data_IF_782111884295
#
_entry.id   IF_782111884295
#
_cell.length_a   1.000
_cell.length_b   1.000
_cell.length_c   1.000
_cell.angle_alpha   90.00
_cell.angle_beta   90.00
_cell.angle_gamma   90.00
#
_symmetry.space_group_name_H-M   'P 1'
#
loop_
_entity.id
_entity.type
_entity.pdbx_description
1 polymer ?
#
# COMPACT_ATOMS: atom_id res chain seq x y z
N UNK A 1 14.94 -1.21 9.67
CA UNK A 1 14.17 -0.85 8.57
C UNK A 1 13.62 -0.02 7.88
N UNK A 2 13.56 1.15 8.67
CA UNK A 2 12.93 3.11 8.08
C UNK A 2 14.32 2.99 7.15
N UNK A 3 15.87 2.70 7.32
CA UNK A 3 16.82 3.55 6.64
C UNK A 3 16.70 2.55 4.70
N UNK A 4 15.59 0.89 4.92
CA UNK A 4 15.67 0.46 3.65
C UNK A 4 14.47 0.66 2.76
N UNK A 5 13.33 0.68 3.47
CA UNK A 5 12.15 1.38 3.03
C UNK A 5 11.47 2.62 4.10
N UNK A 6 11.61 3.63 3.40
CA UNK A 6 10.90 4.75 4.16
C UNK A 6 9.24 4.85 4.71
N UNK A 7 8.21 4.31 3.47
CA UNK A 7 7.06 3.67 3.64
C UNK A 7 6.72 2.77 5.13
N UNK A 8 7.48 1.89 5.49
CA UNK A 8 7.46 1.22 6.30
C UNK A 8 7.90 1.66 7.57
N UNK A 9 6.36 2.02 8.40
CA UNK A 9 6.53 2.67 9.70
C UNK A 9 7.49 1.64 11.24
N UNK A 10 6.92 0.12 10.57
CA UNK A 10 7.48 -0.69 11.62
C UNK A 10 7.15 -2.26 11.32
N UNK A 11 7.85 -3.34 11.77
CA UNK A 11 8.03 -4.74 11.52
C UNK A 11 7.79 -5.02 12.63
N UNK A 12 7.45 -6.10 13.08
CA UNK A 12 6.94 -6.48 13.78
C UNK A 12 6.77 -8.62 13.87
N UNK A 13 7.06 -9.18 15.00
CA UNK A 13 6.58 -10.78 14.68
C UNK A 13 5.76 -11.00 15.93
N UNK A 14 4.67 -11.39 15.98
CA UNK A 14 3.02 -11.63 16.99
C UNK A 14 3.11 -12.99 17.20
N UNK A 15 2.84 -13.47 17.98
CA UNK A 15 2.37 -14.58 18.43
C UNK A 15 1.16 -15.19 19.10
N UNK A 16 0.19 -16.48 18.28
CA UNK A 16 -0.89 -16.43 18.84
C UNK A 16 -1.02 -17.31 19.97
N UNK A 17 -1.72 -17.22 21.24
CA UNK A 17 -2.03 -17.67 22.35
C UNK A 17 -2.69 -17.84 23.02
N UNK A 18 -3.45 -18.24 23.77
CA UNK A 18 -5.24 -18.90 24.41
C UNK A 18 -5.38 -17.88 24.67
N UNK A 19 -4.76 -16.68 25.55
CA UNK A 19 -4.94 -15.39 25.66
C UNK A 19 -5.19 -14.37 24.78
N UNK A 20 -4.69 -14.67 23.35
CA UNK A 20 -4.72 -13.26 22.31
C UNK A 20 -3.77 -13.08 21.51
N UNK A 21 -3.21 -12.44 20.98
CA UNK A 21 -2.09 -12.10 19.98
C UNK A 21 -0.87 -11.43 21.20
N UNK A 22 0.01 -12.03 21.05
CA UNK A 22 1.33 -10.91 21.43
C UNK A 22 2.09 -10.68 21.04
N UNK A 23 3.21 -9.65 21.20
CA UNK A 23 4.28 -8.86 20.31
C UNK A 23 5.38 -10.30 21.07
N UNK A 24 6.11 -10.45 20.08
CA UNK A 24 7.52 -11.47 20.40
C UNK A 24 8.58 -10.63 19.76
N UNK A 25 8.17 -9.50 18.81
CA UNK A 25 9.28 -8.69 18.20
C UNK A 25 8.66 -7.34 18.07
N UNK A 26 9.27 -6.01 18.31
CA UNK A 26 8.72 -5.01 17.67
C UNK A 26 10.62 -3.95 17.07
N UNK A 27 10.26 -3.65 15.88
CA UNK A 27 10.94 -3.00 14.84
C UNK A 27 11.36 -1.44 15.57
N UNK A 28 10.29 -1.32 16.37
CA UNK A 28 10.68 0.19 16.91
C UNK A 28 11.56 0.23 17.62
N UNK A 29 12.62 1.62 17.82
CA UNK A 29 13.79 1.77 18.53
C UNK A 29 13.29 2.60 19.31
N UNK A 30 12.48 3.55 19.69
CA UNK A 30 12.11 4.36 20.69
C UNK A 30 11.20 3.95 22.01
N UNK A 31 10.69 4.58 22.90
CA UNK A 31 9.92 4.06 23.69
C UNK A 31 8.59 3.89 23.72
N UNK A 32 8.02 3.96 22.36
CA UNK A 32 7.06 3.59 22.00
C UNK A 32 6.62 2.34 21.63
N UNK A 33 8.14 0.95 21.86
CA UNK A 33 7.88 -0.23 21.48
C UNK A 33 7.00 -1.28 22.16
N UNK A 34 6.90 -2.05 21.53
CA UNK A 34 5.63 -2.96 21.99
C UNK A 34 6.91 -3.94 22.70
N UNK A 35 6.46 -4.42 23.98
CA UNK A 35 7.68 -4.55 24.50
C UNK A 35 7.21 -6.53 24.25
N UNK A 36 8.00 -7.73 24.39
CA UNK A 36 8.14 -8.94 24.15
C UNK A 36 6.82 -9.56 25.31
N UNK A 37 6.06 -10.11 24.62
CA UNK A 37 4.69 -10.57 25.52
C UNK A 37 3.32 -9.39 26.16
N UNK A 38 3.81 -8.34 25.45
CA UNK A 38 2.58 -7.07 25.30
C UNK A 38 1.62 -7.59 24.75
N UNK A 39 0.09 -7.98 24.86
CA UNK A 39 -1.30 -8.48 24.10
C UNK A 39 -1.32 -7.30 23.21
N UNK A 40 -1.54 -7.73 22.07
CA UNK A 40 -2.46 -6.76 21.04
C UNK A 40 -4.14 -6.91 21.15
N UNK A 41 -5.07 -5.85 21.15
CA UNK A 41 -5.99 -5.58 21.70
C UNK A 41 -6.99 -5.39 20.08
N UNK A 42 -6.01 -5.03 19.25
CA UNK A 42 -7.01 -4.58 17.62
C UNK A 42 -7.12 -5.50 16.96
N UNK A 43 -6.97 -6.73 17.11
CA UNK A 43 -7.18 -7.75 16.13
C UNK A 43 -8.41 -7.80 15.00
N UNK A 44 -7.86 -8.13 14.14
CA UNK A 44 -9.06 -8.09 12.87
C UNK A 44 -8.64 -9.36 12.11
N UNK A 45 -9.94 -9.74 11.56
CA UNK A 45 -10.51 -11.03 10.72
C UNK A 45 -9.13 -11.12 9.90
N UNK A 46 -8.23 -9.94 9.24
CA UNK A 46 -7.46 -9.99 8.17
C UNK A 46 -5.95 -10.45 8.60
N UNK A 47 -6.11 -10.08 10.27
CA UNK A 47 -4.58 -10.18 10.74
C UNK A 47 -4.86 -11.64 11.04
N UNK A 48 -6.07 -12.40 11.12
CA UNK A 48 -6.19 -13.74 11.91
C UNK A 48 -5.98 -14.79 10.91
N UNK A 49 -6.24 -14.27 9.70
CA UNK A 49 -6.15 -14.52 8.15
C UNK A 49 -4.06 -15.02 8.00
N UNK A 50 -3.91 -13.70 8.24
CA UNK A 50 -2.43 -13.32 8.40
C UNK A 50 -1.58 -14.91 9.20
N UNK A 51 -2.05 -15.21 10.00
CA UNK A 51 -1.66 -16.30 10.67
C UNK A 51 -1.37 -17.71 9.98
N UNK A 52 -1.92 -17.98 8.76
CA UNK A 52 -1.99 -19.22 7.83
C UNK A 52 -1.78 -18.12 6.44
N UNK A 53 -1.67 -17.52 5.79
CA UNK A 53 -1.26 -16.78 4.62
C UNK A 53 -1.20 -15.50 4.68
N UNK A 54 -0.56 -14.54 3.39
CA UNK A 54 -0.37 -13.82 3.53
C UNK A 54 -1.99 -13.01 3.45
N UNK A 55 -1.83 -11.61 4.37
CA UNK A 55 -3.17 -11.07 4.00
C UNK A 55 -2.58 -9.29 4.52
N UNK A 56 -4.03 -8.39 3.80
CA UNK A 56 -3.50 -6.90 4.20
C UNK A 56 -4.74 -6.73 4.55
N UNK A 57 -4.99 -5.69 5.50
CA UNK A 57 -5.90 -4.95 5.90
C UNK A 57 -6.76 -4.18 4.40
N UNK A 58 -8.39 -3.98 4.84
CA UNK A 58 -8.74 -4.08 3.67
C UNK A 58 -9.38 -1.81 3.96
N UNK A 59 -8.81 -1.71 5.03
CA UNK A 59 -8.99 -0.23 5.52
C UNK A 59 -7.91 0.10 6.45
N UNK A 60 -7.44 1.42 6.81
CA UNK A 60 -6.89 2.36 8.01
C UNK A 60 -7.70 1.37 9.05
N UNK A 61 -6.16 0.79 10.08
CA UNK A 61 -6.71 0.53 11.63
C UNK A 61 -6.21 1.46 12.32
N UNK A 62 -6.62 2.01 13.61
CA UNK A 62 -6.16 2.90 15.01
C UNK A 62 -6.27 1.69 15.95
N UNK A 63 -4.81 2.04 16.36
CA UNK A 63 -4.33 1.57 17.53
C UNK A 63 -3.36 2.31 18.38
N UNK A 64 -3.09 1.86 19.93
CA UNK A 64 -2.23 2.60 20.22
C UNK A 64 -0.84 3.62 20.05
N UNK A 65 -0.89 2.95 18.86
CA UNK A 65 0.85 3.83 18.32
C UNK A 65 0.43 4.64 16.78
N UNK A 66 -0.79 4.74 16.66
CA UNK A 66 -1.40 5.40 15.28
C UNK A 66 -2.69 4.69 14.64
N UNK A 67 -2.33 5.41 13.14
CA UNK A 67 -3.37 4.95 12.12
C UNK A 67 -2.35 4.14 10.94
N UNK A 68 -2.70 3.05 10.88
CA UNK A 68 -2.10 2.20 10.11
C UNK A 68 -2.99 1.47 8.65
N UNK A 69 -2.14 1.18 8.03
CA UNK A 69 -2.42 -0.05 6.61
C UNK A 69 -1.15 -0.97 7.00
N UNK A 70 -1.63 -2.32 7.18
CA UNK A 70 -0.61 -3.21 7.76
C UNK A 70 -1.33 -4.50 7.39
N UNK A 71 0.50 -5.04 6.66
CA UNK A 71 0.10 -6.64 5.64
C UNK A 71 0.64 -7.39 6.51
N UNK A 72 0.38 -8.67 6.51
CA UNK A 72 0.75 -9.75 7.41
C UNK A 72 0.99 -10.93 6.72
N UNK A 73 1.97 -11.59 6.98
CA UNK A 73 2.10 -13.46 6.34
C UNK A 73 2.97 -14.45 7.53
N UNK A 74 2.01 -15.39 7.03
CA UNK A 74 2.65 -16.52 8.21
C UNK A 74 4.25 -16.83 8.26
N UNK A 75 4.38 -16.51 9.35
CA UNK A 75 6.20 -17.35 9.32
C UNK A 75 6.58 -18.48 9.19
N UNK A 76 6.86 -18.97 8.03
CA UNK A 76 7.41 -20.41 7.65
C UNK A 76 7.69 -21.54 8.88
N UNK A 77 7.31 -22.68 8.92
CA UNK A 77 7.40 -23.45 9.89
C UNK A 77 6.54 -22.56 11.71
N UNK A 78 6.16 -21.79 11.79
CA UNK A 78 5.27 -21.41 12.90
C UNK A 78 4.01 -22.26 13.19
N UNK A 79 3.79 -23.13 12.13
CA UNK A 79 2.57 -23.80 12.60
C UNK A 79 1.10 -22.94 12.89
N UNK A 80 1.16 -22.10 11.78
CA UNK A 80 -0.10 -21.03 12.19
C UNK A 80 -0.07 -20.08 13.62
N UNK A 81 1.18 -20.35 14.70
CA UNK A 81 1.25 -19.79 15.55
C UNK A 81 2.11 -18.06 15.77
N UNK A 82 2.88 -18.34 14.35
CA UNK A 82 3.49 -16.40 14.31
C UNK A 82 3.04 -16.04 12.99
N UNK A 83 3.23 -15.16 12.99
CA UNK A 83 3.33 -13.92 11.84
C UNK A 83 3.74 -12.58 12.17
N UNK A 84 4.22 -12.45 10.61
CA UNK A 84 5.01 -11.58 10.49
C UNK A 84 4.66 -10.13 10.08
N UNK A 85 4.18 -9.03 10.76
CA UNK A 85 3.26 -7.79 10.41
C UNK A 85 4.06 -6.47 10.03
N UNK A 86 3.79 -5.88 9.18
CA UNK A 86 4.85 -4.71 8.55
C UNK A 86 3.35 -3.47 8.49
N UNK A 87 3.55 -2.16 9.21
CA UNK A 87 2.70 -1.32 9.32
C UNK A 87 3.16 -0.26 8.27
N UNK A 88 2.66 0.46 7.47
CA UNK A 88 2.79 1.93 6.92
C UNK A 88 1.57 2.82 7.13
N UNK A 89 1.89 4.06 7.63
CA UNK A 89 1.29 4.81 8.52
C UNK A 89 0.59 5.60 7.39
N UNK A 90 -1.24 5.91 7.65
CA UNK A 90 -2.12 6.46 7.31
C UNK A 90 -1.87 7.81 6.62
N UNK A 91 -0.78 8.49 7.20
CA UNK A 91 -0.21 10.14 6.09
C UNK A 91 0.49 9.35 4.70
N UNK A 92 1.51 8.56 4.93
CA UNK A 92 2.16 7.84 3.40
C UNK A 92 1.18 7.05 2.95
N UNK A 93 0.21 6.35 3.33
CA UNK A 93 -0.91 5.82 2.17
C UNK A 93 -1.53 7.29 1.73
N UNK A 94 -1.88 8.07 2.35
CA UNK A 94 -2.69 8.72 1.70
C UNK A 94 -1.86 9.82 0.72
N UNK A 95 -0.52 10.17 1.08
CA UNK A 95 0.47 10.61 -0.05
C UNK A 95 0.68 10.50 -0.81
N UNK A 96 0.92 8.82 -1.30
CA UNK A 96 1.23 8.10 -2.33
C UNK A 96 -0.24 8.15 -3.27
N UNK A 97 -1.45 7.94 -2.53
CA UNK A 97 -2.46 7.72 -3.17
C UNK A 97 -2.62 9.21 -3.81
N UNK A 98 -2.59 10.50 -3.46
CA UNK A 98 -2.70 11.82 -3.94
C UNK A 98 -1.06 12.27 -4.89
N UNK A 99 -0.23 11.87 -5.14
CA UNK A 99 0.80 11.66 -6.11
C UNK A 99 0.23 10.36 -7.45
N UNK A 100 -0.04 9.01 -7.07
CA UNK A 100 -0.93 8.78 -8.13
C UNK A 100 -1.87 9.18 -9.35
N UNK A 101 -2.94 9.74 -7.78
CA UNK A 101 -3.81 10.73 -8.62
C UNK A 101 -3.54 11.58 -9.14
N UNK A 102 -2.32 12.36 -9.04
CA UNK A 102 -1.72 13.45 -10.11
C UNK A 102 -1.06 13.29 -10.94
N UNK A 103 -0.31 12.04 -10.96
CA UNK A 103 0.31 11.80 -12.39
C UNK A 103 -0.44 11.11 -12.99
N UNK A 104 -1.63 10.77 -12.62
CA UNK A 104 -2.44 10.04 -13.44
C UNK A 104 -3.19 11.06 -14.72
N UNK A 105 -3.78 11.90 -13.66
CA UNK A 105 -4.34 13.20 -14.41
C UNK A 105 -3.41 13.95 -15.38
N UNK A 106 -2.37 14.08 -15.04
CA UNK A 106 -0.95 14.38 -15.94
C UNK A 106 -1.21 14.16 -17.21
N UNK A 107 -1.10 12.57 -16.59
CA UNK A 107 -1.00 11.46 -17.70
C UNK A 107 -1.99 11.45 -18.99
N UNK A 108 -3.18 11.52 -18.57
CA UNK A 108 -4.69 11.25 -19.23
C UNK A 108 -4.43 12.67 -19.97
N UNK A 109 -4.24 13.79 -19.15
CA UNK A 109 -4.28 15.22 -20.51
C UNK A 109 -3.39 15.34 -21.43
N UNK A 110 -1.96 14.97 -21.00
CA UNK A 110 -0.91 15.10 -22.09
C UNK A 110 -1.59 14.19 -23.34
N UNK A 111 -1.91 12.68 -22.61
CA UNK A 111 -2.43 11.56 -23.95
C UNK A 111 -3.86 12.17 -25.11
N UNK A 112 -4.74 12.99 -23.78
CA UNK A 112 -5.58 13.85 -24.96
C UNK A 112 -4.81 14.92 -25.92
N UNK A 113 -4.12 15.73 -25.05
CA UNK A 113 -3.32 16.88 -25.94
C UNK A 113 -2.67 16.22 -27.07
N UNK A 114 -1.78 15.28 -27.19
CA UNK A 114 -1.39 14.25 -28.07
C UNK A 114 -2.24 14.10 -29.20
N UNK A 115 -3.36 13.27 -28.48
CA UNK A 115 -4.73 12.50 -29.63
C UNK A 115 -4.98 13.64 -30.73
N UNK A 116 -5.33 14.62 -29.58
CA UNK A 116 -5.55 16.23 -30.65
C UNK A 116 -5.18 16.83 -31.65
N UNK A 117 -3.89 16.61 -31.08
CA UNK A 117 -1.92 17.19 -32.12
C UNK A 117 -2.55 15.93 -33.64
N UNK A 118 -2.62 14.84 -32.93
CA UNK A 118 -2.29 13.84 -34.08
C UNK A 118 -3.71 14.03 -34.88
N UNK A 119 -4.87 13.88 -34.48
CA UNK A 119 -5.75 14.10 -35.10
C UNK A 119 -6.36 15.00 -35.76
N UNK A 120 -5.77 16.46 -35.34
CA UNK A 120 -5.22 17.74 -36.58
C UNK A 120 -4.12 17.56 -37.30
N UNK A 121 -3.16 16.92 -36.95
CA UNK A 121 -2.12 16.54 -37.91
C UNK A 121 -3.03 15.99 -39.36
N UNK A 122 -3.13 14.42 -38.91
CA UNK A 122 -3.57 13.23 -40.14
C UNK A 122 -5.29 14.14 -40.77
N UNK A 123 -6.32 14.81 -40.21
CA UNK A 123 -7.10 15.76 -40.94
C UNK A 123 -6.92 16.74 -41.69
N UNK A 124 -5.75 17.55 -41.58
CA UNK A 124 -5.11 18.58 -42.30
C UNK A 124 -4.52 17.47 -43.69
N UNK A 125 -3.89 16.24 -43.33
CA UNK A 125 -2.98 16.26 -44.54
C UNK A 125 -4.29 15.00 -45.25
N UNK A 126 -5.35 14.62 -44.43
CA UNK A 126 -5.87 13.81 -45.59
C UNK A 126 -6.99 14.86 -46.44
N UNK A 127 -7.26 15.88 -45.69
CA UNK A 127 -8.56 17.11 -46.59
C UNK A 127 -7.74 17.60 -47.35
N UNK A 128 -6.07 17.87 -47.54
CA UNK A 128 -4.84 18.23 -48.48
C UNK A 128 -5.47 18.04 -49.58
N UNK A 129 -5.63 16.40 -49.58
CA UNK A 129 -5.10 14.89 -50.70
C UNK A 129 -6.24 15.07 -51.33
N UNK A 130 -7.45 15.03 -50.80
CA UNK A 130 -8.81 15.10 -51.36
C UNK A 130 -9.20 16.25 -52.28
N UNK A 131 -9.00 17.39 -51.84
CA UNK A 131 -8.94 18.65 -52.27
C UNK A 131 -8.10 18.58 -53.92
N UNK A 132 -6.84 17.69 -53.92
CA UNK A 132 -6.19 17.62 -55.12
C UNK A 132 -6.39 16.51 -55.68
N UNK A 133 -7.35 15.93 -55.71
CA UNK A 133 -8.34 14.50 -56.69
C UNK A 133 -9.69 15.17 -56.96
N UNK A 134 -10.07 16.45 -56.80
CA UNK A 134 -11.58 16.79 -57.07
C UNK A 134 -11.07 17.91 -58.34
N UNK A 135 -10.02 18.09 -58.25
CA UNK A 135 -9.43 18.93 -59.87
C UNK A 135 -8.72 18.27 -60.96
#
# INVERSE_FOLDING_TARGET
MRRSNPDIAFLYVMRKEPQGVVFVVDSDETEGQALPGKIYEEITPLMEIGFFQASVDDKLIEDEWGVFLSGYAPLRNGNGRYLVGIDMRANEVQNKLSELRQTGIISLLASILLALLFAHLISRGLTRRIALLSN
#
